data_IF_387996515970
#
_entry.id   IF_387996515970
#
_cell.length_a   1.000
_cell.length_b   1.000
_cell.length_c   1.000
_cell.angle_alpha   90.00
_cell.angle_beta   90.00
_cell.angle_gamma   90.00
#
_symmetry.space_group_name_H-M   'P 1'
#
loop_
_entity.id
_entity.type
_entity.pdbx_description
1 polymer ?
#
# COMPACT_ATOMS: atom_id res chain seq x y z
N UNK A 1 15.20 -0.55 -17.85
CA UNK A 1 15.13 1.04 -19.12
C UNK A 1 14.67 2.22 -18.70
N UNK A 2 14.70 3.03 -19.41
CA UNK A 2 13.91 4.49 -18.42
C UNK A 2 12.77 4.73 -18.33
N UNK A 3 12.26 4.85 -17.17
CA UNK A 3 10.67 5.50 -17.15
C UNK A 3 10.38 6.27 -17.97
N UNK A 4 9.30 6.10 -18.90
CA UNK A 4 8.91 7.19 -19.51
C UNK A 4 7.37 7.69 -19.24
N UNK A 5 6.59 7.16 -18.20
CA UNK A 5 5.58 7.39 -17.54
C UNK A 5 4.83 5.83 -18.18
N UNK A 6 3.57 6.18 -17.49
CA UNK A 6 2.57 4.94 -17.27
C UNK A 6 1.45 5.62 -18.33
N UNK A 7 1.32 4.51 -19.86
CA UNK A 7 0.50 4.98 -20.78
C UNK A 7 -1.17 5.00 -20.35
N UNK A 8 -2.14 5.55 -21.35
CA UNK A 8 -3.37 5.50 -21.08
C UNK A 8 -4.12 4.06 -20.92
N UNK A 9 -3.06 3.26 -21.67
CA UNK A 9 -3.90 2.06 -21.82
C UNK A 9 -3.41 0.96 -20.40
N UNK A 10 -2.65 1.42 -19.78
CA UNK A 10 -2.78 0.66 -18.41
C UNK A 10 -4.36 1.22 -17.68
N UNK A 11 -4.81 2.32 -17.66
CA UNK A 11 -6.10 2.72 -16.72
C UNK A 11 -7.07 1.94 -17.87
N UNK A 12 -6.79 2.11 -19.47
CA UNK A 12 -8.34 1.43 -20.10
C UNK A 12 -8.23 -0.54 -20.10
N UNK A 13 -7.41 -0.75 -19.22
CA UNK A 13 -6.77 -2.13 -19.43
C UNK A 13 -7.47 -2.77 -18.01
N UNK A 14 -7.65 -1.67 -17.22
CA UNK A 14 -8.27 -2.02 -15.78
C UNK A 14 -9.61 -1.84 -15.64
N UNK A 15 -10.01 -0.29 -16.39
CA UNK A 15 -11.19 -0.63 -16.44
C UNK A 15 -12.19 -1.48 -17.38
N UNK A 16 -11.58 -2.35 -18.50
CA UNK A 16 -11.72 -3.33 -18.97
C UNK A 16 -11.81 -4.75 -18.11
N UNK A 17 -10.84 -4.70 -17.20
CA UNK A 17 -10.47 -6.11 -16.72
C UNK A 17 -11.85 -5.72 -15.12
N UNK A 18 -12.10 -4.19 -14.92
CA UNK A 18 -13.38 -4.67 -13.82
C UNK A 18 -14.53 -5.00 -14.24
N UNK A 19 -15.09 -4.77 -15.53
CA UNK A 19 -16.04 -5.31 -16.25
C UNK A 19 -16.05 -7.19 -16.76
N UNK A 20 -14.90 -7.20 -17.26
CA UNK A 20 -14.69 -8.82 -17.52
C UNK A 20 -13.24 -9.10 -16.66
N UNK A 21 -13.30 -9.51 -15.48
CA UNK A 21 -11.93 -10.35 -14.96
C UNK A 21 -11.85 -11.79 -14.64
N UNK A 22 -12.55 -12.00 -16.06
CA UNK A 22 -11.99 -13.76 -16.79
C UNK A 22 -10.89 -13.99 -17.19
N UNK A 23 -10.49 -15.37 -16.76
CA UNK A 23 -9.36 -15.88 -17.70
C UNK A 23 -9.51 -15.48 -18.70
N UNK A 24 -10.56 -15.63 -19.75
CA UNK A 24 -10.64 -15.65 -21.15
C UNK A 24 -9.87 -13.78 -21.74
N UNK A 25 -10.55 -12.96 -20.78
CA UNK A 25 -9.99 -11.65 -21.21
C UNK A 25 -8.84 -11.22 -20.71
N UNK A 26 -8.29 -12.11 -19.77
CA UNK A 26 -6.62 -11.90 -18.99
C UNK A 26 -5.59 -12.33 -20.31
N UNK A 27 -5.73 -13.37 -21.07
CA UNK A 27 -4.88 -14.29 -21.78
C UNK A 27 -5.01 -13.28 -23.04
N UNK A 28 -6.35 -12.91 -23.12
CA UNK A 28 -6.28 -12.00 -24.60
C UNK A 28 -5.84 -10.27 -24.46
N UNK A 29 -5.74 -10.46 -23.44
CA UNK A 29 -4.88 -8.71 -23.09
C UNK A 29 -3.41 -8.80 -21.93
N UNK A 30 -3.66 -9.99 -22.17
CA UNK A 30 -2.25 -9.83 -21.67
C UNK A 30 -0.66 -9.32 -21.95
N UNK A 31 -0.72 -9.13 -23.31
CA UNK A 31 0.18 -8.26 -23.82
C UNK A 31 0.24 -6.69 -23.41
N UNK A 32 -1.09 -6.55 -23.63
CA UNK A 32 -1.61 -4.78 -22.72
C UNK A 32 -0.93 -4.55 -21.73
N UNK A 33 -0.93 -5.67 -20.69
CA UNK A 33 -0.89 -5.69 -19.05
C UNK A 33 0.96 -5.86 -19.22
N UNK A 34 1.41 -6.49 -19.90
CA UNK A 34 2.58 -6.60 -19.85
C UNK A 34 3.62 -5.63 -20.13
N UNK A 35 3.24 -4.91 -21.19
CA UNK A 35 3.74 -3.56 -22.40
C UNK A 35 3.18 -2.81 -21.47
N UNK A 36 1.83 -2.22 -20.94
CA UNK A 36 1.41 -1.14 -20.87
C UNK A 36 1.50 -0.62 -18.95
N UNK A 37 1.19 -2.12 -18.48
CA UNK A 37 1.19 -1.83 -16.69
C UNK A 37 2.79 -2.49 -16.21
N UNK A 38 2.72 -3.95 -16.63
CA UNK A 38 4.17 -4.39 -15.92
C UNK A 38 5.37 -3.59 -16.40
N UNK A 39 5.38 -3.18 -17.29
CA UNK A 39 6.98 -3.12 -17.45
C UNK A 39 7.37 -1.35 -17.46
N UNK A 40 6.18 -0.69 -17.48
CA UNK A 40 6.04 0.82 -16.69
C UNK A 40 6.33 0.62 -15.21
N UNK A 41 5.75 -0.53 -14.49
CA UNK A 41 5.81 -0.52 -13.26
C UNK A 41 6.78 -1.07 -12.57
N UNK A 42 8.08 -1.90 -13.51
CA UNK A 42 9.52 -2.17 -13.09
C UNK A 42 10.46 -1.04 -13.84
N UNK A 43 9.96 -0.09 -14.77
CA UNK A 43 11.22 0.88 -14.99
C UNK A 43 10.82 1.94 -13.83
N UNK A 44 9.66 2.01 -13.28
CA UNK A 44 9.87 3.31 -11.86
C UNK A 44 9.87 2.46 -10.56
N UNK A 45 10.31 0.79 -10.89
CA UNK A 45 10.99 0.59 -9.67
C UNK A 45 12.34 0.71 -9.88
N UNK A 46 12.71 0.47 -11.25
CA UNK A 46 14.41 0.22 -11.29
C UNK A 46 15.07 2.17 -11.20
N UNK A 47 14.54 2.95 -11.63
CA UNK A 47 14.90 4.36 -11.13
C UNK A 47 14.73 4.75 -10.34
N UNK A 48 13.87 4.11 -9.25
CA UNK A 48 13.58 4.64 -7.92
C UNK A 48 14.40 3.86 -6.84
N UNK A 49 15.44 2.38 -7.03
CA UNK A 49 15.78 1.86 -6.53
C UNK A 49 17.03 2.74 -5.14
N UNK A 50 17.79 3.38 -5.92
CA UNK A 50 18.62 4.04 -5.03
C UNK A 50 18.40 5.10 -3.94
N UNK A 51 17.38 5.80 -4.29
CA UNK A 51 16.67 6.43 -3.19
C UNK A 51 15.83 5.58 -2.61
N UNK A 52 14.90 4.65 -2.50
CA UNK A 52 14.01 3.84 -1.51
C UNK A 52 14.21 2.48 -1.53
N UNK A 53 15.75 2.01 -1.73
CA UNK A 53 15.43 0.53 -2.03
C UNK A 53 14.72 -0.26 -3.27
N UNK A 54 15.36 -1.83 -2.89
CA UNK A 54 14.72 -2.67 -4.11
C UNK A 54 12.58 -2.80 -3.73
N UNK A 55 12.53 -2.55 -5.12
CA UNK A 55 10.98 -2.74 -5.19
C UNK A 55 10.46 -4.28 -5.17
N UNK A 56 9.11 -4.93 -4.72
CA UNK A 56 8.73 -5.73 -5.05
C UNK A 56 7.32 -5.88 -5.72
N UNK A 57 7.23 -5.98 -7.34
CA UNK A 57 6.33 -6.01 -7.96
C UNK A 57 5.66 -7.01 -7.21
N UNK A 58 3.78 -6.28 -7.28
CA UNK A 58 2.64 -8.18 -6.66
C UNK A 58 2.58 -8.77 -8.02
N UNK A 59 2.24 -9.80 -7.78
CA UNK A 59 1.54 -10.64 -8.85
C UNK A 59 0.45 -9.79 -8.75
N UNK A 60 -0.33 -10.15 -10.64
CA UNK A 60 -1.57 -9.77 -10.90
C UNK A 60 -2.82 -10.62 -10.08
N UNK A 61 -2.46 -12.03 -9.90
CA UNK A 61 -3.40 -12.83 -9.26
C UNK A 61 -3.69 -12.87 -7.96
N UNK A 62 -4.99 -12.76 -7.71
CA UNK A 62 -5.44 -13.42 -6.26
C UNK A 62 -5.23 -14.46 -5.33
N UNK A 63 -5.82 -14.53 -4.20
CA UNK A 63 -5.84 -15.77 -3.11
C UNK A 63 -6.95 -15.74 -3.25
N UNK A 64 -7.80 -17.08 -3.90
CA UNK A 64 -9.13 -17.02 -3.85
C UNK A 64 -9.32 -18.25 -2.55
N UNK A 65 -8.60 -18.53 -1.84
CA UNK A 65 -9.56 -19.90 -0.81
C UNK A 65 -10.28 -19.51 -0.25
N UNK A 66 -10.24 -18.10 0.44
CA UNK A 66 -10.89 -17.86 1.75
C UNK A 66 -11.72 -16.60 1.02
N UNK A 67 -11.73 -15.77 -0.33
CA UNK A 67 -12.61 -15.13 -0.45
C UNK A 67 -13.69 -14.82 -1.14
N UNK A 68 -14.61 -14.32 -0.81
CA UNK A 68 -15.95 -13.96 -0.76
C UNK A 68 -16.56 -13.74 -2.49
N UNK A 69 -15.65 -12.87 -2.81
CA UNK A 69 -14.77 -12.94 -4.19
C UNK A 69 -13.98 -13.17 -4.96
N UNK A 70 -14.73 -14.07 -6.11
CA UNK A 70 -14.01 -15.60 -6.58
C UNK A 70 -13.06 -14.67 -7.95
N UNK A 71 -13.10 -13.05 -8.07
CA UNK A 71 -12.59 -12.53 -9.45
C UNK A 71 -11.00 -13.05 -9.15
N UNK A 72 -10.64 -13.83 -10.42
CA UNK A 72 -9.61 -14.19 -10.46
C UNK A 72 -7.94 -13.41 -10.57
N UNK A 73 -8.12 -11.71 -11.00
CA UNK A 73 -7.06 -10.93 -10.71
C UNK A 73 -7.34 -10.14 -9.90
N UNK A 74 -6.24 -9.26 -9.87
CA UNK A 74 -6.60 -7.77 -8.76
C UNK A 74 -6.60 -6.84 -10.03
N UNK A 75 -7.46 -5.48 -9.90
CA UNK A 75 -7.58 -4.53 -10.20
C UNK A 75 -6.87 -3.60 -10.30
N UNK A 76 -5.32 -4.06 -10.16
CA UNK A 76 -4.46 -3.01 -9.68
C UNK A 76 -2.64 -3.89 -9.82
N UNK A 77 -2.06 -2.54 -10.08
CA UNK A 77 -0.72 -3.13 -10.10
C UNK A 77 0.00 -2.52 -9.19
N UNK A 78 0.09 -3.47 -7.95
CA UNK A 78 0.99 -2.48 -7.04
C UNK A 78 2.67 -2.92 -6.78
N UNK A 79 3.21 -2.14 -6.10
CA UNK A 79 4.83 -2.09 -5.92
C UNK A 79 5.22 -1.98 -4.32
N UNK A 80 6.00 -2.60 -3.53
CA UNK A 80 6.10 -1.81 -2.25
C UNK A 80 7.25 -2.50 -1.93
N UNK A 81 8.03 -1.14 -1.32
CA UNK A 81 9.92 -1.26 -0.98
C UNK A 81 9.55 -1.13 0.68
N UNK A 82 10.04 -1.77 1.15
CA UNK A 82 10.83 -2.00 2.47
C UNK A 82 11.63 -1.04 2.90
N UNK A 83 10.85 -0.07 4.46
CA UNK A 83 11.88 0.99 5.31
C UNK A 83 11.54 0.51 6.34
N UNK A 84 11.38 -0.63 6.56
CA UNK A 84 11.59 -1.22 7.97
C UNK A 84 10.46 -1.81 8.61
N UNK A 85 10.47 -2.43 9.57
CA UNK A 85 9.63 -3.62 9.96
C UNK A 85 8.18 -3.38 9.81
N UNK A 86 7.95 -4.21 8.88
CA UNK A 86 6.58 -3.85 8.47
C UNK A 86 6.07 -2.80 7.88
N UNK A 87 6.88 -1.76 7.67
CA UNK A 87 6.85 -0.46 7.01
C UNK A 87 7.44 -0.06 5.92
N UNK A 88 6.85 0.39 4.84
CA UNK A 88 7.07 0.99 3.41
C UNK A 88 6.44 1.87 2.73
N UNK A 89 7.16 1.90 1.23
CA UNK A 89 6.47 2.74 0.82
C UNK A 89 5.66 1.94 -0.34
N UNK A 90 4.44 2.02 -0.85
CA UNK A 90 3.44 1.44 -1.61
C UNK A 90 3.53 2.50 -2.93
N UNK A 91 3.16 1.52 -4.20
CA UNK A 91 2.49 2.89 -5.47
C UNK A 91 1.97 1.47 -6.20
N UNK A 92 0.76 2.39 -6.95
CA UNK A 92 -0.31 1.33 -7.35
C UNK A 92 -0.48 2.05 -8.97
N UNK A 93 -1.00 1.58 -9.72
CA UNK A 93 -1.85 1.73 -11.18
C UNK A 93 -2.68 1.23 -10.71
N UNK A 94 -4.33 1.69 -11.42
CA UNK A 94 -5.53 0.91 -11.42
C UNK A 94 -6.48 1.74 -12.15
N UNK A 95 -7.33 1.27 -12.71
CA UNK A 95 -8.55 2.28 -13.40
C UNK A 95 -8.63 3.45 -12.81
N UNK A 96 -8.79 3.72 -11.38
CA UNK A 96 -9.37 5.08 -10.95
C UNK A 96 -7.74 6.00 -11.17
N UNK A 97 -6.34 5.63 -11.24
CA UNK A 97 -5.13 6.66 -11.68
C UNK A 97 -3.98 5.80 -10.56
N UNK A 98 -2.75 6.52 -10.10
CA UNK A 98 -1.89 6.02 -9.69
C UNK A 98 -2.31 6.66 -8.07
N UNK A 99 -1.71 5.86 -7.45
CA UNK A 99 -1.79 5.81 -5.88
C UNK A 99 -0.36 5.71 -5.20
N UNK A 100 0.05 6.25 -4.55
CA UNK A 100 1.16 6.53 -3.69
C UNK A 100 0.92 5.88 -2.09
N UNK A 101 1.52 5.23 -1.09
CA UNK A 101 1.19 5.37 -0.21
C UNK A 101 2.43 4.90 1.08
N UNK A 102 2.35 5.13 2.24
CA UNK A 102 3.62 4.94 3.24
C UNK A 102 3.05 4.41 4.33
N UNK A 103 4.00 3.75 5.24
CA UNK A 103 3.32 3.46 6.33
C UNK A 103 3.45 1.91 6.82
N UNK A 104 2.46 1.09 7.48
CA UNK A 104 2.38 0.04 7.93
C UNK A 104 1.10 -0.50 7.97
N UNK A 105 1.17 -1.56 6.71
CA UNK A 105 -0.23 -1.49 6.16
C UNK A 105 -0.40 -2.93 7.26
N UNK A 106 0.33 -3.91 7.43
CA UNK A 106 0.15 -5.49 8.01
C UNK A 106 1.89 -5.52 9.05
N UNK A 107 0.80 -5.47 10.69
CA UNK A 107 1.90 -5.80 11.21
C UNK A 107 1.20 -7.27 12.02
N UNK A 108 2.56 -7.91 12.44
CA UNK A 108 2.10 -8.85 12.77
C UNK A 108 2.24 -9.00 14.50
N UNK A 109 1.59 -9.50 15.77
CA UNK A 109 1.52 -9.59 16.92
C UNK A 109 3.08 -8.71 18.05
N UNK A 110 4.02 -8.95 17.27
CA UNK A 110 5.37 -8.91 18.04
C UNK A 110 5.78 -7.39 16.93
N UNK A 111 5.77 -6.93 15.58
CA UNK A 111 5.78 -6.18 14.90
C UNK A 111 4.95 -4.80 15.68
N UNK A 112 3.69 -4.90 15.99
CA UNK A 112 3.13 -4.12 15.99
C UNK A 112 2.85 -3.82 18.05
N UNK A 113 3.38 -4.66 18.76
CA UNK A 113 3.81 -4.47 20.15
C UNK A 113 5.01 -3.52 20.06
N UNK A 114 6.17 -4.03 18.67
CA UNK A 114 7.31 -3.04 18.84
C UNK A 114 6.55 -1.55 18.82
N UNK A 115 6.29 -1.26 17.49
CA UNK A 115 5.55 -0.46 16.87
C UNK A 115 4.68 0.96 18.32
N UNK A 116 3.66 0.03 18.67
CA UNK A 116 2.97 0.37 20.14
C UNK A 116 4.12 1.29 21.09
N UNK A 117 4.91 0.40 21.48
CA UNK A 117 5.93 0.80 22.56
C UNK A 117 6.73 1.72 21.62
N UNK A 118 7.44 2.20 20.68
CA UNK A 118 7.09 3.15 19.75
C UNK A 118 6.69 4.64 19.91
N UNK A 119 5.42 4.16 19.73
CA UNK A 119 4.41 5.26 20.02
C UNK A 119 4.26 5.82 21.41
N UNK A 120 4.94 4.79 22.23
CA UNK A 120 4.61 5.62 23.85
C UNK A 120 5.45 5.91 24.41
N UNK A 121 6.81 5.81 23.52
CA UNK A 121 8.34 6.68 24.14
C UNK A 121 8.19 8.29 24.08
N UNK A 122 9.63 9.11 23.73
CA UNK A 122 9.17 9.68 23.34
C UNK A 122 9.40 10.46 22.38
N UNK A 123 9.75 9.31 21.52
CA UNK A 123 9.52 9.40 20.09
C UNK A 123 8.34 9.63 19.17
N UNK A 124 7.48 8.83 19.72
CA UNK A 124 5.99 9.08 19.62
C UNK A 124 5.61 10.49 19.64
N UNK A 125 5.73 10.91 20.46
CA UNK A 125 5.32 12.91 19.77
C UNK A 125 6.31 13.52 18.80
N UNK A 126 7.35 12.61 18.03
CA UNK A 126 7.34 13.11 16.73
C UNK A 126 7.10 12.69 15.80
N UNK A 127 6.65 11.26 15.82
CA UNK A 127 5.98 10.80 14.93
C UNK A 127 4.33 11.79 14.57
N UNK A 128 3.62 12.01 15.93
CA UNK A 128 2.26 12.86 15.94
C UNK A 128 2.45 14.12 15.04
N UNK A 129 3.63 14.70 15.11
CA UNK A 129 4.04 16.17 14.41
C UNK A 129 3.99 15.85 12.83
N UNK A 130 4.91 14.55 12.82
CA UNK A 130 5.07 14.05 11.29
C UNK A 130 3.22 13.99 10.88
N UNK A 131 2.60 13.24 11.22
CA UNK A 131 1.25 12.93 11.19
C UNK A 131 0.95 13.97 10.68
N UNK A 132 0.55 14.89 11.57
CA UNK A 132 -0.38 16.00 11.57
C UNK A 132 0.69 17.23 10.65
N UNK A 133 1.77 17.06 9.91
CA UNK A 133 2.21 17.65 9.04
C UNK A 133 1.93 17.11 7.67
N UNK A 134 1.79 15.67 7.56
CA UNK A 134 1.22 15.38 6.55
C UNK A 134 -0.27 15.24 6.62
N UNK A 135 -0.89 15.20 6.95
CA UNK A 135 -2.58 15.66 6.87
C UNK A 135 -2.42 17.22 6.81
N UNK A 136 -1.68 17.98 7.10
CA UNK A 136 -1.93 19.61 7.19
C UNK A 136 -1.69 19.61 5.16
N UNK A 137 -0.60 19.14 4.56
CA UNK A 137 -0.64 19.18 3.51
C UNK A 137 -1.23 18.27 2.44
N UNK A 138 -2.73 17.66 2.95
CA UNK A 138 -3.27 16.99 2.49
C UNK A 138 -3.28 15.47 2.33
N UNK A 139 -2.78 15.02 2.95
CA UNK A 139 -2.53 13.23 2.95
C UNK A 139 -3.57 12.97 3.97
N UNK A 140 -4.02 12.02 3.41
CA UNK A 140 -5.00 10.99 4.66
C UNK A 140 -4.33 10.11 5.31
N UNK A 141 -4.92 9.73 6.10
CA UNK A 141 -4.29 8.92 7.59
C UNK A 141 -5.34 7.88 7.18
N UNK A 142 -5.21 6.61 6.89
CA UNK A 142 -6.11 5.10 7.12
C UNK A 142 -5.09 4.55 7.99
N UNK A 143 -6.02 3.46 7.91
CA UNK A 143 -5.54 1.78 8.76
C UNK A 143 -6.27 1.27 9.49
N UNK A 144 -6.91 0.02 10.14
CA UNK A 144 -7.36 -0.46 11.04
C UNK A 144 -7.18 -0.06 12.31
N UNK A 145 -8.07 0.08 13.21
CA UNK A 145 -7.98 0.11 14.38
C UNK A 145 -8.97 -0.61 15.31
N UNK A 146 -8.11 -0.64 16.62
CA UNK A 146 -9.08 -1.06 18.03
C UNK A 146 -10.00 -0.39 18.24
N UNK A 147 -11.20 -1.00 18.53
CA UNK A 147 -12.49 -0.48 19.28
C UNK A 147 -12.68 0.34 20.40
N UNK A 148 -11.04 -0.95 20.96
CA UNK A 148 -11.31 -0.62 22.72
C UNK A 148 -9.41 -0.08 22.57
N UNK A 149 -9.11 0.41 23.96
CA UNK A 149 -7.66 0.60 24.35
C UNK A 149 -6.83 -0.49 24.42
N UNK A 150 -5.71 -0.40 23.99
CA UNK A 150 -4.75 -1.53 23.75
C UNK A 150 -4.23 -2.03 25.03
N UNK A 151 -4.42 -3.40 25.71
CA UNK A 151 -3.88 -3.37 26.87
C UNK A 151 -2.44 -3.16 27.11
N UNK A 152 -2.51 -2.60 28.36
CA UNK A 152 -1.23 -1.52 28.99
C UNK A 152 -1.20 -0.41 28.81
N UNK A 153 -2.16 0.15 28.42
CA UNK A 153 -2.15 1.36 27.75
C UNK A 153 -3.70 2.30 28.23
N UNK A 154 -3.31 3.29 28.89
CA UNK A 154 -4.58 4.42 30.02
C UNK A 154 -5.14 4.72 28.82
N UNK A 155 -6.34 5.05 29.03
CA UNK A 155 -7.26 6.09 27.97
C UNK A 155 -7.20 7.13 27.73
N UNK A 156 -6.22 7.76 28.78
CA UNK A 156 -5.84 9.20 28.94
C UNK A 156 -4.60 9.45 28.18
N UNK A 157 -4.07 8.29 27.38
CA UNK A 157 -2.79 8.63 26.58
C UNK A 157 -2.77 9.70 25.92
N UNK A 158 -1.75 10.35 25.41
CA UNK A 158 -2.45 11.73 24.68
C UNK A 158 -1.79 11.08 23.11
N UNK A 159 -1.34 10.13 22.87
CA UNK A 159 -1.36 9.69 21.21
C UNK A 159 -2.14 8.12 21.54
N UNK A 160 -3.15 7.88 22.26
CA UNK A 160 -4.15 6.81 22.09
C UNK A 160 -4.54 6.48 20.70
N UNK A 161 -5.11 7.50 19.94
CA UNK A 161 -5.22 7.06 18.57
C UNK A 161 -4.40 6.31 18.12
N UNK A 162 -3.80 6.69 17.94
CA UNK A 162 -2.39 6.33 17.21
C UNK A 162 -1.83 4.93 17.90
N UNK A 163 -2.17 3.96 19.21
CA UNK A 163 -2.05 3.32 19.73
C UNK A 163 -2.86 2.64 19.71
N UNK A 164 -4.32 3.14 19.17
CA UNK A 164 -5.02 1.91 18.74
C UNK A 164 -5.00 1.35 17.61
N UNK A 165 -3.93 1.71 16.53
CA UNK A 165 -4.28 1.94 14.98
C UNK A 165 -3.32 -0.21 14.93
N UNK A 166 -4.31 -0.80 14.36
CA UNK A 166 -3.07 -1.93 13.47
C UNK A 166 -2.61 -2.07 12.74
N UNK A 167 -2.92 -1.04 11.63
CA UNK A 167 -1.94 -0.65 10.70
C UNK A 167 -2.25 1.44 10.69
N UNK A 168 -1.55 1.25 9.49
CA UNK A 168 -1.08 2.91 9.75
C UNK A 168 -0.52 3.57 8.50
N UNK A 169 -1.53 4.18 7.56
CA UNK A 169 -0.73 3.75 6.91
C UNK A 169 -1.09 5.65 5.88
N UNK A 170 -0.54 6.51 5.51
CA UNK A 170 -0.86 7.61 4.85
C UNK A 170 -0.77 7.48 3.37
N UNK A 171 -2.08 8.45 2.82
CA UNK A 171 -2.28 8.22 1.16
C UNK A 171 -2.44 9.26 0.42
#
# INVERSE_FOLDING_TARGET
MAFTGIPEAAFDFYDDLEIDNSKTFWNQHKQTYDEAVRAPMAAIAEELEDDFGPAKLFRPNRDLRFAADKSPYKTHQGLFVAAGTATGWYLEVSAAGVRAAAGCYHADSTALKAIRAGIDSPAGAELQRLIDGLVARGWSLGGDELKTVPRGYSMDHPRIGLLRKRSLVAT
#
